data_IF_766208095882
#
_entry.id   IF_766208095882
#
_cell.length_a   1.000
_cell.length_b   1.000
_cell.length_c   1.000
_cell.angle_alpha   90.00
_cell.angle_beta   90.00
_cell.angle_gamma   90.00
#
_symmetry.space_group_name_H-M   'P 1'
#
loop_
_entity.id
_entity.type
_entity.pdbx_description
1 polymer ?
#
# COMPACT_ATOMS: atom_id res chain seq x y z
N UNK A 1 -17.82 16.79 -1.12
CA UNK A 1 -16.97 16.05 -1.04
C UNK A 1 -15.45 16.20 -0.98
N UNK A 2 -14.39 16.38 0.28
CA UNK A 2 -12.96 16.93 0.63
C UNK A 2 -12.48 15.61 0.10
N UNK A 3 -11.02 15.71 -0.63
CA UNK A 3 -10.17 15.35 -0.92
C UNK A 3 -9.56 14.48 0.56
N UNK A 4 -9.25 13.78 1.02
CA UNK A 4 -8.55 13.27 1.92
C UNK A 4 -7.05 12.85 2.16
N UNK A 5 -6.23 14.25 1.91
CA UNK A 5 -4.86 13.69 2.58
C UNK A 5 -4.17 13.47 3.63
N UNK A 6 -3.72 12.06 3.99
CA UNK A 6 -2.90 12.30 5.41
C UNK A 6 -1.74 11.37 5.18
N UNK A 7 -0.36 11.58 6.02
CA UNK A 7 0.83 11.33 6.05
C UNK A 7 0.78 11.02 7.33
N UNK A 8 1.87 9.83 7.13
CA UNK A 8 2.71 9.99 8.53
C UNK A 8 3.75 9.21 8.24
N UNK A 9 4.71 9.76 9.56
CA UNK A 9 6.64 8.73 9.35
C UNK A 9 6.77 8.85 11.12
N UNK A 10 8.09 8.74 10.80
CA UNK A 10 8.73 8.39 12.34
C UNK A 10 9.06 9.73 13.28
N UNK A 11 7.99 10.39 13.04
CA UNK A 11 7.65 11.81 13.55
C UNK A 11 6.69 11.67 14.73
N UNK A 12 6.25 10.49 15.00
CA UNK A 12 4.95 10.18 15.56
C UNK A 12 3.61 10.39 15.42
N UNK A 13 3.61 11.64 14.03
CA UNK A 13 2.62 12.40 14.04
C UNK A 13 2.18 12.12 12.73
N UNK A 14 0.65 11.94 12.52
CA UNK A 14 -0.25 11.57 11.40
C UNK A 14 -0.64 13.30 11.09
N UNK A 15 -0.36 13.39 9.75
CA UNK A 15 -1.18 15.12 9.59
C UNK A 15 -1.94 14.92 8.67
N UNK A 16 -2.84 15.50 8.52
CA UNK A 16 -4.43 15.68 7.79
C UNK A 16 -3.72 16.68 6.55
N UNK A 17 -3.63 16.86 5.44
CA UNK A 17 -3.65 17.80 4.29
C UNK A 17 -4.82 17.82 3.36
N UNK A 18 -5.01 18.99 3.15
CA UNK A 18 -5.86 19.34 2.08
C UNK A 18 -5.26 19.87 0.95
N UNK A 19 -5.24 18.70 0.14
CA UNK A 19 -4.64 18.28 -1.34
C UNK A 19 -4.16 19.78 -2.37
N UNK A 20 -5.24 20.19 -2.59
CA UNK A 20 -4.94 21.71 -3.75
C UNK A 20 -4.22 22.46 -2.58
N UNK A 21 -4.71 22.90 -1.24
CA UNK A 21 -4.13 23.98 -0.70
C UNK A 21 -2.26 23.94 -0.65
N UNK A 22 -2.18 22.84 0.39
CA UNK A 22 -0.96 22.25 1.18
C UNK A 22 -0.94 22.50 2.56
N UNK A 23 -2.35 22.88 2.92
CA UNK A 23 -2.23 23.55 4.25
C UNK A 23 -2.33 22.29 5.57
N UNK A 24 -1.91 22.01 6.13
CA UNK A 24 -2.34 20.73 7.33
C UNK A 24 -3.58 21.39 8.48
N UNK A 25 -4.65 20.61 7.87
CA UNK A 25 -6.05 20.80 8.98
C UNK A 25 -5.66 20.79 10.25
N UNK A 26 -5.27 19.13 10.06
CA UNK A 26 -5.04 18.48 11.96
C UNK A 26 -3.96 18.05 11.85
N UNK A 27 -3.08 17.64 13.20
CA UNK A 27 -2.09 17.03 12.97
C UNK A 27 -2.80 15.83 14.48
N UNK A 28 -2.12 14.49 14.35
CA UNK A 28 -3.06 13.58 15.49
C UNK A 28 -1.47 13.20 16.11
N UNK A 29 -1.35 13.08 17.66
CA UNK A 29 -0.38 12.36 18.25
C UNK A 29 -0.20 10.59 17.78
N UNK A 30 0.78 9.91 17.68
CA UNK A 30 0.94 8.58 17.73
C UNK A 30 2.45 8.62 18.47
N UNK A 31 2.20 8.80 19.81
CA UNK A 31 3.39 8.85 20.59
C UNK A 31 3.65 7.63 20.62
N UNK A 32 2.95 5.85 20.31
CA UNK A 32 3.21 4.92 21.18
C UNK A 32 4.08 4.02 20.26
N UNK A 33 4.29 4.50 18.64
CA UNK A 33 5.07 3.71 17.80
C UNK A 33 5.21 4.80 15.96
N UNK A 34 6.00 4.30 15.42
CA UNK A 34 6.05 4.84 14.11
C UNK A 34 4.90 4.22 13.52
N UNK A 35 4.35 4.93 12.20
CA UNK A 35 3.79 4.57 11.46
C UNK A 35 4.02 4.40 10.29
N UNK A 36 4.08 2.73 10.25
CA UNK A 36 4.33 2.19 8.86
C UNK A 36 3.79 2.06 7.95
N UNK A 37 2.46 2.06 8.17
CA UNK A 37 1.28 2.24 6.97
C UNK A 37 0.05 2.95 7.28
N UNK A 38 -0.39 3.71 6.60
CA UNK A 38 -2.07 4.25 6.80
C UNK A 38 -3.23 3.64 5.40
N UNK A 39 -4.51 3.37 5.98
CA UNK A 39 -5.03 2.96 5.67
C UNK A 39 -6.39 3.79 5.85
N UNK A 40 -6.99 4.47 4.66
CA UNK A 40 -8.41 4.99 4.78
C UNK A 40 -9.56 4.03 4.46
N UNK A 41 -10.76 4.52 5.05
CA UNK A 41 -11.63 4.05 4.60
C UNK A 41 -12.17 4.16 3.59
N UNK A 42 -12.96 3.08 2.66
CA UNK A 42 -14.07 3.98 1.44
C UNK A 42 -15.04 4.62 1.67
N UNK A 43 -15.65 4.52 2.40
CA UNK A 43 -16.82 5.49 3.66
C UNK A 43 -16.17 7.11 3.73
N UNK A 44 -14.39 7.02 4.15
CA UNK A 44 -13.73 8.13 4.70
C UNK A 44 -14.45 8.65 6.31
N UNK A 45 -14.78 7.41 6.90
CA UNK A 45 -14.82 7.59 8.15
C UNK A 45 -14.06 7.40 9.39
N UNK A 46 -13.34 6.21 8.57
CA UNK A 46 -11.95 5.72 9.59
C UNK A 46 -10.51 5.53 8.91
N UNK A 47 -9.59 5.84 9.40
CA UNK A 47 -8.42 6.14 9.35
C UNK A 47 -7.51 5.26 10.30
N UNK A 48 -7.00 3.97 9.48
CA UNK A 48 -5.95 3.37 9.88
C UNK A 48 -4.63 3.72 10.60
N UNK A 49 -4.02 3.83 10.93
CA UNK A 49 -2.21 3.44 11.41
C UNK A 49 -1.86 2.49 11.72
N UNK A 50 -0.98 1.28 11.38
CA UNK A 50 -0.66 0.87 11.66
C UNK A 50 0.85 0.79 11.84
N UNK A 51 1.37 0.39 13.52
CA UNK A 51 2.49 0.79 13.92
C UNK A 51 2.91 -0.12 14.69
N UNK A 52 3.64 -0.42 15.48
CA UNK A 52 3.83 -1.78 16.83
C UNK A 52 4.34 -1.97 17.92
N UNK A 53 3.42 -2.99 18.41
CA UNK A 53 2.53 -4.18 17.63
C UNK A 53 0.73 -3.44 17.08
N UNK A 54 0.93 -2.35 17.63
CA UNK A 54 -0.76 -2.82 17.49
C UNK A 54 -1.41 -1.70 16.45
N UNK A 55 -2.67 -1.70 15.94
CA UNK A 55 -2.87 -1.16 14.52
C UNK A 55 -3.99 0.07 15.60
N UNK A 56 -4.11 1.23 15.16
CA UNK A 56 -5.26 2.40 16.01
C UNK A 56 -6.17 2.67 14.86
N UNK A 57 -7.12 3.17 14.82
CA UNK A 57 -8.47 3.18 14.24
C UNK A 57 -8.76 4.68 14.63
N UNK A 58 -8.78 5.31 14.01
CA UNK A 58 -9.29 7.18 14.30
C UNK A 58 -10.20 7.08 13.41
N UNK A 59 -11.30 8.25 14.01
CA UNK A 59 -12.44 8.78 13.11
C UNK A 59 -11.82 10.05 12.64
N UNK A 60 -12.31 10.00 11.73
CA UNK A 60 -11.76 11.10 10.77
C UNK A 60 -12.40 12.40 10.58
N UNK A 61 -14.13 12.47 10.93
CA UNK A 61 -15.09 13.43 11.75
C UNK A 61 -14.81 14.21 12.29
N UNK A 62 -13.99 13.06 13.76
CA UNK A 62 -14.41 13.54 14.90
C UNK A 62 -12.54 13.95 15.25
N UNK A 63 -12.65 15.52 15.76
CA UNK A 63 -11.16 15.92 16.27
C UNK A 63 -10.47 15.72 17.15
N UNK A 64 -11.15 14.78 18.11
CA UNK A 64 -10.43 13.62 18.97
C UNK A 64 -8.96 13.23 18.97
N UNK A 65 -7.93 13.76 19.22
CA UNK A 65 -6.43 12.67 18.84
C UNK A 65 -6.43 11.35 19.42
N UNK A 66 -7.37 11.05 20.57
CA UNK A 66 -7.00 9.85 20.72
C UNK A 66 -7.77 8.76 19.58
N UNK A 67 -7.12 7.48 19.67
CA UNK A 67 -7.67 6.02 19.10
C UNK A 67 -9.60 5.57 19.45
N UNK A 68 -9.89 5.68 18.13
CA UNK A 68 -11.18 4.64 18.65
C UNK A 68 -11.36 3.38 19.08
N UNK A 69 -10.73 2.51 18.58
CA UNK A 69 -10.32 0.92 18.46
C UNK A 69 -8.77 0.87 18.61
N UNK A 70 -8.22 0.21 19.27
CA UNK A 70 -6.61 -0.30 19.20
C UNK A 70 -6.78 -1.70 19.10
N UNK A 71 -6.23 -2.46 17.99
CA UNK A 71 -5.97 -3.76 17.51
C UNK A 71 -4.67 -4.48 18.20
N UNK A 72 -4.92 -5.26 18.97
CA UNK A 72 -3.96 -5.84 19.78
C UNK A 72 -4.00 -7.57 19.24
N UNK A 73 -2.91 -7.91 18.79
CA UNK A 73 -2.41 -9.20 18.78
C UNK A 73 -1.54 -9.72 17.83
N UNK A 74 -0.81 -8.70 17.19
CA UNK A 74 0.14 -9.01 16.19
C UNK A 74 1.74 -9.16 18.13
N UNK A 75 2.72 -9.78 17.51
CA UNK A 75 3.83 -9.50 18.43
C UNK A 75 4.84 -8.58 17.50
N UNK A 76 5.12 -8.16 16.49
CA UNK A 76 6.02 -7.60 16.32
C UNK A 76 5.51 -6.26 15.06
N UNK A 77 5.94 -5.60 14.56
CA UNK A 77 5.84 -3.96 13.44
C UNK A 77 4.58 -4.79 12.56
N UNK A 78 3.70 -4.29 12.75
CA UNK A 78 2.53 -4.78 11.18
C UNK A 78 3.08 -3.78 10.34
N UNK A 79 3.14 -3.95 9.10
CA UNK A 79 3.88 -3.66 7.85
C UNK A 79 2.65 -3.29 6.91
N UNK A 80 1.84 -3.81 6.66
CA UNK A 80 0.39 -3.27 5.69
C UNK A 80 -0.69 -3.42 6.90
N UNK A 81 -1.61 -2.67 5.98
CA UNK A 81 -3.06 -2.64 6.21
C UNK A 81 -3.92 -2.41 5.18
N UNK A 82 -5.31 -2.96 4.87
CA UNK A 82 -6.29 -3.02 4.19
C UNK A 82 -7.84 -3.01 4.01
N UNK A 83 -8.21 -2.48 4.06
CA UNK A 83 -9.96 -2.49 4.42
C UNK A 83 -10.55 -3.08 3.24
N UNK A 84 -11.42 -3.86 3.90
CA UNK A 84 -12.69 -4.27 2.44
C UNK A 84 -13.66 -3.23 2.26
N UNK A 85 -14.50 -3.29 1.00
CA UNK A 85 -14.85 -2.37 0.62
C UNK A 85 -16.53 -2.08 1.57
N UNK A 86 -16.96 -2.99 1.98
CA UNK A 86 -18.06 -2.73 3.21
C UNK A 86 -17.70 -2.37 4.49
N UNK A 87 -16.29 -1.93 5.02
CA UNK A 87 -15.11 -1.24 6.01
C UNK A 87 -15.77 -1.70 7.19
N UNK A 88 -16.57 -3.55 7.09
CA UNK A 88 -16.40 -4.36 8.04
C UNK A 88 -15.47 -5.42 8.33
N UNK A 89 -14.20 -5.36 7.58
CA UNK A 89 -12.98 -6.10 7.62
C UNK A 89 -11.75 -5.45 7.81
N UNK A 90 -10.78 -5.63 8.46
CA UNK A 90 -9.78 -5.23 8.43
C UNK A 90 -8.42 -6.44 8.07
N UNK A 91 -7.66 -6.29 7.19
CA UNK A 91 -6.88 -7.06 7.02
C UNK A 91 -5.70 -6.40 7.38
N UNK A 92 -4.94 -7.14 8.30
CA UNK A 92 -2.95 -6.71 8.46
C UNK A 92 -2.46 -7.90 8.07
N UNK A 93 -1.23 -7.47 7.97
CA UNK A 93 0.14 -7.94 7.71
C UNK A 93 1.43 -8.12 8.36
N UNK A 94 2.23 -8.70 9.51
CA UNK A 94 2.67 -8.49 10.31
C UNK A 94 4.47 -8.83 9.93
N UNK A 95 5.49 -8.44 10.22
CA UNK A 95 6.32 -8.90 10.23
C UNK A 95 6.79 -10.40 11.52
N UNK A 96 5.63 -10.78 12.52
CA UNK A 96 5.24 -11.89 13.11
C UNK A 96 5.24 -13.09 12.63
N UNK A 97 5.44 -12.74 10.97
CA UNK A 97 4.70 -14.20 9.69
C UNK A 97 3.29 -14.21 10.14
N UNK A 98 2.33 -13.26 10.12
CA UNK A 98 0.63 -13.80 10.18
C UNK A 98 0.44 -13.00 9.77
N UNK A 99 -0.81 -12.84 8.87
CA UNK A 99 -1.91 -11.99 8.51
C UNK A 99 -3.08 -12.36 9.01
N UNK A 100 -3.54 -11.23 9.89
CA UNK A 100 -4.82 -11.01 10.61
C UNK A 100 -5.98 -10.57 10.03
N UNK A 101 -7.20 -11.13 10.02
CA UNK A 101 -8.28 -10.42 10.23
C UNK A 101 -9.25 -10.20 11.19
N UNK A 102 -9.95 -8.54 11.11
CA UNK A 102 -10.23 -8.26 12.02
C UNK A 102 -11.71 -7.94 11.82
N UNK A 103 -12.44 -7.62 12.83
CA UNK A 103 -13.82 -7.13 12.75
C UNK A 103 -13.61 -5.78 13.09
N UNK A 104 -13.67 -4.06 12.37
CA UNK A 104 -13.54 -2.98 12.84
C UNK A 104 -14.21 -2.44 13.58
N UNK A 105 -15.65 -3.19 13.77
CA UNK A 105 -16.41 -3.09 15.01
C UNK A 105 -16.02 -3.37 16.62
N UNK A 106 -15.36 -4.78 16.35
CA UNK A 106 -15.05 -5.04 17.39
C UNK A 106 -13.71 -5.63 17.56
N UNK A 107 -12.28 -5.49 18.06
CA UNK A 107 -11.31 -5.58 18.03
C UNK A 107 -10.58 -6.87 18.25
N UNK A 108 -11.36 -7.56 17.36
CA UNK A 108 -11.25 -9.38 17.69
C UNK A 108 -10.64 -9.75 16.59
N UNK A 109 -9.68 -10.91 16.48
CA UNK A 109 -8.65 -11.51 15.58
C UNK A 109 -9.88 -12.36 15.37
N UNK A 110 -10.55 -12.53 13.99
CA UNK A 110 -11.22 -13.77 13.66
C UNK A 110 -10.41 -14.51 12.84
N UNK A 111 -9.39 -14.22 11.88
CA UNK A 111 -8.97 -15.20 11.28
C UNK A 111 -7.04 -15.02 11.52
N UNK A 112 -6.57 -16.20 11.22
CA UNK A 112 -5.18 -15.56 11.20
C UNK A 112 -4.44 -16.70 10.23
N UNK A 113 -3.76 -16.19 9.26
CA UNK A 113 -2.93 -16.88 8.16
C UNK A 113 -1.57 -16.93 8.71
N UNK A 114 -0.94 -18.16 8.67
CA UNK A 114 0.76 -18.18 9.27
C UNK A 114 1.46 -18.13 7.71
N UNK A 115 2.78 -17.64 7.81
CA UNK A 115 3.34 -17.82 6.64
C UNK A 115 4.98 -18.07 7.29
N UNK A 116 5.83 -18.96 6.90
CA UNK A 116 7.27 -19.17 7.64
C UNK A 116 7.82 -17.94 7.63
N UNK A 117 7.94 -16.89 6.57
CA UNK A 117 8.41 -15.50 6.82
C UNK A 117 7.73 -13.91 7.37
N UNK A 118 8.48 -13.14 7.56
CA UNK A 118 7.98 -12.01 7.88
C UNK A 118 6.81 -11.17 6.26
N UNK A 119 5.92 -11.05 7.03
CA UNK A 119 4.90 -10.71 5.98
C UNK A 119 4.88 -9.42 5.40
N UNK A 120 5.50 -8.75 4.00
CA UNK A 120 5.99 -7.05 4.12
C UNK A 120 4.34 -6.85 3.60
N UNK A 121 3.39 -7.35 2.96
CA UNK A 121 2.17 -6.75 2.67
C UNK A 121 1.45 -7.32 2.24
N UNK A 122 0.00 -6.78 2.28
CA UNK A 122 -1.29 -7.64 1.90
C UNK A 122 -2.31 -6.86 1.32
N UNK A 123 -3.06 -7.51 0.34
CA UNK A 123 -3.72 -6.28 -0.52
C UNK A 123 -5.11 -7.37 -0.49
N UNK A 124 -6.33 -6.82 -0.44
CA UNK A 124 -7.57 -7.63 -0.72
C UNK A 124 -7.93 -7.68 -2.47
N UNK A 125 -8.23 -8.72 -3.05
CA UNK A 125 -8.87 -8.72 -4.55
C UNK A 125 -10.23 -8.04 -4.22
N UNK A 126 -10.05 -7.09 -5.50
CA UNK A 126 -11.33 -6.96 -5.79
C UNK A 126 -13.02 -7.49 -5.27
N UNK A 127 -12.73 -9.04 -5.66
CA UNK A 127 -14.07 -9.65 -5.58
C UNK A 127 -14.24 -9.29 -4.07
N UNK A 128 -13.71 -9.24 -3.02
CA UNK A 128 -13.54 -9.56 -1.76
C UNK A 128 -13.81 -10.84 -0.68
N UNK A 129 -13.53 -11.53 -1.70
CA UNK A 129 -13.06 -13.27 -1.31
C UNK A 129 -12.21 -13.50 -0.96
N UNK A 130 -10.89 -13.09 -1.77
CA UNK A 130 -9.73 -12.88 -2.05
C UNK A 130 -8.73 -12.33 -0.86
N UNK A 131 -7.66 -12.86 -0.32
CA UNK A 131 -6.24 -11.90 -0.05
C UNK A 131 -5.42 -12.06 -0.71
N UNK A 132 -4.50 -11.66 -0.90
CA UNK A 132 -2.88 -11.89 -1.78
C UNK A 132 -2.01 -10.67 -0.33
N UNK A 133 -0.98 -11.86 -0.66
CA UNK A 133 -0.19 -11.61 0.64
C UNK A 133 1.80 -12.04 0.01
N UNK A 134 2.33 -11.14 0.36
CA UNK A 134 3.60 -11.37 -0.06
C UNK A 134 4.56 -11.00 1.18
N UNK A 135 5.72 -12.52 0.91
CA UNK A 135 6.60 -12.41 2.93
C UNK A 135 8.14 -12.28 1.99
N UNK A 136 9.00 -12.19 2.89
CA UNK A 136 10.29 -11.55 3.12
C UNK A 136 11.06 -12.90 2.15
N UNK A 137 10.79 -14.43 2.19
CA UNK A 137 11.25 -15.37 1.25
C UNK A 137 10.95 -15.31 0.02
N UNK A 138 10.20 -14.52 -0.56
CA UNK A 138 9.73 -14.29 -2.01
C UNK A 138 8.64 -15.10 -2.48
N UNK A 139 7.80 -15.68 -1.41
CA UNK A 139 6.22 -16.30 -2.12
C UNK A 139 5.33 -14.78 -1.65
N UNK A 140 4.52 -15.19 -2.85
CA UNK A 140 3.37 -14.80 -2.92
C UNK A 140 2.21 -15.75 -2.69
N UNK A 141 1.33 -15.66 -1.79
CA UNK A 141 0.17 -16.76 -1.07
C UNK A 141 -1.09 -15.98 -1.35
N UNK A 142 -1.85 -16.72 -1.87
CA UNK A 142 -3.34 -16.15 -2.41
C UNK A 142 -3.80 -17.33 -1.41
N UNK A 143 -4.90 -16.39 -0.70
CA UNK A 143 -5.95 -16.77 0.76
C UNK A 143 -7.43 -16.59 0.05
N UNK A 144 -7.98 -17.49 0.27
CA UNK A 144 -9.26 -17.27 -0.14
C UNK A 144 -10.11 -17.48 1.51
N UNK A 145 -11.51 -16.65 1.77
CA UNK A 145 -11.51 -15.86 3.12
C UNK A 145 -12.71 -16.79 2.76
N UNK A 146 -13.39 -17.75 1.56
CA UNK A 146 -14.66 -18.30 2.09
C UNK A 146 -13.96 -19.87 2.73
N UNK A 147 -13.45 -20.53 2.17
CA UNK A 147 -12.48 -21.88 2.41
C UNK A 147 -11.62 -21.61 3.46
N UNK A 148 -10.64 -20.67 4.15
CA UNK A 148 -9.87 -20.58 5.09
C UNK A 148 -8.85 -21.16 4.56
N UNK A 149 -8.06 -20.91 3.18
CA UNK A 149 -7.29 -21.73 2.91
C UNK A 149 -6.60 -21.15 1.75
N UNK A 150 -4.66 -21.63 1.94
CA UNK A 150 -4.07 -20.68 1.04
C UNK A 150 -4.71 -21.78 -0.63
N UNK A 151 -5.12 -21.34 -1.07
CA UNK A 151 -5.22 -21.75 -2.62
C UNK A 151 -4.18 -21.69 -3.64
N UNK A 152 -2.94 -20.44 -3.73
CA UNK A 152 -2.21 -20.38 -4.38
C UNK A 152 -0.64 -20.07 -3.46
N UNK A 153 0.57 -20.45 -3.77
CA UNK A 153 1.90 -20.28 -3.33
C UNK A 153 2.74 -19.77 -4.68
N UNK A 154 3.17 -18.60 -5.14
CA UNK A 154 3.82 -18.82 -6.03
C UNK A 154 5.25 -17.93 -5.65
N UNK A 155 6.44 -18.64 -6.35
CA UNK A 155 6.91 -18.33 -5.71
C UNK A 155 8.20 -17.57 -7.26
N UNK A 156 8.26 -16.12 -7.53
CA UNK A 156 8.76 -15.61 -8.34
C UNK A 156 10.37 -15.69 -8.78
N UNK A 157 10.73 -16.05 -7.73
CA UNK A 157 12.31 -16.06 -7.39
C UNK A 157 12.51 -16.04 -5.83
N UNK A 158 13.39 -17.57 -6.16
CA UNK A 158 13.39 -17.78 -4.63
C UNK A 158 14.83 -17.25 -3.73
N UNK A 159 14.52 -16.86 -2.41
CA UNK A 159 15.30 -16.04 -1.95
C UNK A 159 15.39 -15.31 -1.82
N UNK A 160 14.63 -13.75 -2.53
CA UNK A 160 14.52 -12.50 -2.65
C UNK A 160 13.22 -12.19 -2.11
N UNK A 161 13.35 -11.22 -1.30
CA UNK A 161 12.71 -10.83 -0.74
C UNK A 161 11.32 -9.59 -1.40
N UNK A 162 10.15 -9.68 -1.07
CA UNK A 162 9.02 -9.24 -2.09
C UNK A 162 8.48 -8.47 -0.88
N UNK A 163 9.01 -6.86 -1.16
CA UNK A 163 8.47 -5.99 -0.33
C UNK A 163 6.90 -5.41 -0.40
N UNK A 164 6.42 -5.52 -1.86
CA UNK A 164 5.46 -4.86 -2.16
C UNK A 164 4.57 -5.59 -3.67
N UNK A 165 2.95 -5.27 -2.82
CA UNK A 165 2.24 -6.52 -3.47
C UNK A 165 1.07 -4.94 -4.01
N UNK A 166 0.57 -4.93 -5.05
CA UNK A 166 -0.66 -4.68 -5.66
C UNK A 166 -1.85 -5.45 -6.31
N UNK A 167 -2.46 -5.72 -6.59
CA UNK A 167 -3.58 -5.81 -7.40
C UNK A 167 -4.26 -4.69 -8.21
N UNK A 168 -4.82 -5.20 -9.12
CA UNK A 168 -5.52 -4.09 -10.26
C UNK A 168 -7.14 -3.95 -10.15
N UNK A 169 -7.48 -2.89 -9.94
CA UNK A 169 -8.99 -2.80 -9.35
C UNK A 169 -10.01 -4.07 -10.12
N UNK A 170 -10.02 -4.19 -11.62
CA UNK A 170 -10.52 -5.39 -12.30
C UNK A 170 -9.84 -6.82 -12.17
N UNK A 171 -9.26 -7.20 -11.09
CA UNK A 171 -8.97 -8.08 -10.73
C UNK A 171 -8.05 -8.96 -11.92
N UNK A 172 -7.51 -8.28 -12.70
CA UNK A 172 -7.10 -8.71 -13.92
C UNK A 172 -5.44 -9.13 -13.19
N UNK A 173 -4.72 -8.48 -12.87
CA UNK A 173 -3.57 -8.31 -12.63
C UNK A 173 -3.19 -8.34 -11.00
N UNK A 174 -2.11 -9.08 -11.00
CA UNK A 174 -1.83 -8.71 -9.69
C UNK A 174 0.13 -8.37 -10.20
N UNK A 175 0.82 -7.65 -9.04
CA UNK A 175 2.21 -7.00 -9.49
C UNK A 175 2.81 -7.04 -7.58
N UNK A 176 4.18 -7.58 -7.92
CA UNK A 176 4.92 -7.83 -6.91
C UNK A 176 6.33 -7.14 -6.91
N UNK A 177 6.91 -6.01 -6.36
CA UNK A 177 8.33 -5.52 -6.18
C UNK A 177 9.13 -5.95 -5.18
N UNK A 178 10.27 -6.66 -5.83
CA UNK A 178 11.27 -7.09 -4.71
C UNK A 178 12.44 -6.01 -4.33
N UNK A 179 13.17 -6.57 -4.17
CA UNK A 179 13.97 -6.16 -3.30
C UNK A 179 15.22 -6.03 -3.85
N UNK A 180 15.15 -6.80 -4.91
CA UNK A 180 16.35 -6.40 -6.11
C UNK A 180 16.35 -5.52 -6.68
N UNK A 181 15.32 -4.67 -7.26
CA UNK A 181 14.69 -3.76 -8.05
C UNK A 181 13.93 -4.55 -9.14
N UNK A 182 13.80 -5.55 -9.12
CA UNK A 182 12.48 -6.27 -10.01
C UNK A 182 11.09 -5.88 -9.70
N UNK A 183 10.39 -6.19 -10.58
CA UNK A 183 8.90 -5.92 -10.40
C UNK A 183 8.20 -7.24 -11.41
N UNK A 184 7.74 -8.20 -10.74
CA UNK A 184 7.19 -9.27 -11.56
C UNK A 184 5.34 -9.17 -11.40
N UNK A 185 4.96 -8.94 -12.96
CA UNK A 185 3.64 -8.63 -12.91
C UNK A 185 2.69 -10.60 -13.45
N UNK A 186 1.49 -10.55 -12.58
CA UNK A 186 1.29 -11.79 -13.39
C UNK A 186 -0.74 -11.63 -13.94
N UNK A 187 -0.91 -12.09 -14.91
CA UNK A 187 -2.01 -12.39 -15.39
C UNK A 187 -2.93 -12.99 -14.36
N UNK A 188 -3.91 -12.79 -13.66
CA UNK A 188 -5.56 -13.00 -12.86
C UNK A 188 -6.08 -13.01 -13.20
N UNK A 189 -6.72 -14.70 -13.87
CA UNK A 189 -7.51 -15.40 -14.15
C UNK A 189 -8.35 -15.83 -13.32
N UNK A 190 -9.59 -15.34 -13.07
CA UNK A 190 -10.53 -15.33 -12.04
C UNK A 190 -11.35 -15.84 -12.70
N UNK A 191 -11.74 -17.63 -13.07
CA UNK A 191 -12.85 -18.47 -12.48
C UNK A 191 -13.41 -18.20 -11.78
N UNK A 192 -14.98 -18.56 -11.68
CA UNK A 192 -15.74 -18.94 -10.73
C UNK A 192 -15.57 -19.70 -9.57
N UNK A 193 -14.45 -21.05 -10.10
CA UNK A 193 -14.32 -22.00 -9.11
C UNK A 193 -12.71 -21.90 -8.68
N UNK A 194 -11.50 -21.40 -9.82
CA UNK A 194 -10.43 -20.86 -9.53
C UNK A 194 -9.92 -19.85 -9.76
N UNK A 195 -8.68 -19.11 -9.16
CA UNK A 195 -7.79 -17.97 -9.70
C UNK A 195 -6.85 -18.85 -9.95
N UNK A 196 -6.47 -18.68 -11.30
CA UNK A 196 -5.18 -19.02 -12.00
C UNK A 196 -4.22 -17.38 -12.05
N UNK A 197 -2.77 -17.90 -11.65
CA UNK A 197 -2.00 -16.72 -11.73
C UNK A 197 -0.84 -17.26 -12.98
N UNK A 198 -0.80 -16.52 -14.06
CA UNK A 198 -0.11 -16.71 -15.23
C UNK A 198 1.10 -15.75 -15.01
N UNK A 199 2.49 -15.87 -14.81
CA UNK A 199 3.34 -14.85 -15.53
C UNK A 199 3.17 -14.50 -16.36
N UNK A 200 3.21 -13.12 -16.60
CA UNK A 200 3.63 -12.04 -17.89
C UNK A 200 4.68 -11.57 -18.09
N UNK A 201 5.24 -10.92 -17.30
CA UNK A 201 6.42 -10.23 -17.40
C UNK A 201 6.98 -10.20 -16.37
N UNK A 202 8.66 -9.85 -16.56
CA UNK A 202 9.73 -9.74 -14.96
C UNK A 202 10.62 -8.89 -16.03
N UNK A 203 10.54 -7.32 -15.04
CA UNK A 203 11.16 -6.34 -15.59
C UNK A 203 11.83 -6.30 -14.60
N UNK A 204 13.37 -4.96 -14.80
CA UNK A 204 14.01 -4.26 -13.53
C UNK A 204 13.82 -2.73 -14.11
N UNK A 205 12.87 -2.28 -13.10
CA UNK A 205 12.12 -1.22 -12.47
C UNK A 205 13.42 0.11 -11.87
N UNK A 206 14.15 -0.59 -11.06
CA UNK A 206 14.93 0.05 -10.49
C UNK A 206 16.44 -0.48 -10.24
N UNK A 207 17.13 0.07 -9.84
CA UNK A 207 18.59 -0.07 -9.67
C UNK A 207 19.02 -0.95 -8.45
N UNK A 208 18.02 -0.19 -7.56
CA UNK A 208 18.21 -0.43 -5.99
C UNK A 208 16.85 -0.84 -5.70
N UNK A 209 16.58 -1.65 -3.90
CA UNK A 209 15.54 -1.95 -3.87
C UNK A 209 13.63 -1.45 -3.97
N UNK A 210 13.09 -1.90 -4.20
CA UNK A 210 11.36 -1.11 -4.64
C UNK A 210 11.47 -1.03 -2.84
N UNK A 211 10.39 -0.09 -2.61
CA UNK A 211 9.65 0.03 -1.53
C UNK A 211 8.68 -0.27 -1.55
N UNK A 212 7.66 -0.06 -2.57
CA UNK A 212 6.58 0.67 -2.74
C UNK A 212 5.83 0.32 -4.38
N UNK A 213 5.06 -1.04 -4.61
CA UNK A 213 4.38 -0.58 -6.02
C UNK A 213 3.23 -0.69 -5.99
N UNK A 214 2.27 0.36 -6.50
CA UNK A 214 0.74 0.31 -7.00
C UNK A 214 0.43 0.74 -8.40
N UNK A 215 -0.83 0.06 -8.32
CA UNK A 215 -1.27 0.06 -9.76
C UNK A 215 -2.29 0.80 -9.42
N UNK A 216 -2.62 1.92 -10.80
CA UNK A 216 -4.09 2.95 -10.77
C UNK A 216 -4.97 2.62 -10.90
N UNK A 217 -6.19 3.68 -10.42
CA UNK A 217 -7.17 3.11 -10.36
C UNK A 217 -7.81 2.61 -11.56
N UNK A 218 -7.65 3.15 -13.04
CA UNK A 218 -7.79 2.40 -14.15
C UNK A 218 -6.88 1.57 -14.89
N UNK A 219 -6.05 1.13 -13.92
CA UNK A 219 -5.18 0.07 -14.00
C UNK A 219 -4.18 0.43 -15.36
N UNK A 220 -4.19 1.75 -15.87
CA UNK A 220 -2.86 1.78 -16.98
C UNK A 220 -1.98 2.51 -16.56
N UNK A 221 -1.55 2.69 -14.96
CA UNK A 221 -0.39 3.18 -14.96
C UNK A 221 0.03 2.17 -13.89
N UNK A 222 1.60 2.43 -14.40
CA UNK A 222 2.41 1.13 -12.16
C UNK A 222 3.11 2.65 -12.35
N UNK A 223 2.86 2.77 -10.61
CA UNK A 223 3.90 3.41 -9.45
C UNK A 223 4.73 2.17 -9.21
N UNK A 224 5.91 2.64 -8.86
CA UNK A 224 7.21 1.85 -8.21
C UNK A 224 7.85 3.52 -7.57
N UNK A 225 8.15 2.72 -6.34
CA UNK A 225 8.87 3.55 -5.40
C UNK A 225 10.40 3.23 -4.86
N UNK A 226 10.97 3.72 -4.58
CA UNK A 226 12.99 3.22 -4.50
C UNK A 226 13.26 3.86 -3.64
N UNK A 227 14.25 3.40 -3.30
CA UNK A 227 15.49 3.79 -2.22
C UNK A 227 16.78 4.58 -3.32
N UNK A 228 16.88 4.30 -4.68
CA UNK A 228 17.12 5.41 -5.37
C UNK A 228 16.85 6.61 -5.58
N UNK A 229 16.21 6.89 -4.76
CA UNK A 229 15.19 8.67 -4.69
C UNK A 229 14.65 8.99 -6.04
N UNK A 230 13.98 7.54 -6.69
CA UNK A 230 13.13 8.07 -7.50
C UNK A 230 11.64 7.33 -7.33
N UNK A 231 10.79 7.70 -7.66
CA UNK A 231 9.48 7.07 -8.37
C UNK A 231 9.33 6.98 -9.71
N UNK A 232 8.85 5.70 -10.18
CA UNK A 232 9.33 5.79 -11.69
C UNK A 232 7.39 4.98 -11.95
N UNK A 233 6.84 5.96 -13.17
CA UNK A 233 5.80 5.95 -13.57
C UNK A 233 5.74 4.56 -14.84
N UNK A 234 5.11 3.72 -15.49
CA UNK A 234 5.05 2.46 -16.35
C UNK A 234 3.38 2.71 -17.03
N UNK A 235 3.66 2.95 -18.31
CA UNK A 235 2.45 2.55 -19.36
C UNK A 235 2.51 0.84 -19.22
N UNK A 236 1.06 0.49 -18.30
CA UNK A 236 0.52 -1.08 -18.28
C UNK A 236 -0.17 -1.98 -20.03
N UNK A 237 -0.03 -0.35 -20.73
CA UNK A 237 -0.75 -1.11 -22.06
C UNK A 237 -0.09 -2.40 -22.81
N UNK A 238 -0.27 -3.30 -21.93
CA UNK A 238 0.25 -5.11 -22.71
C UNK A 238 -0.17 -5.22 -24.29
N UNK A 239 -0.35 -4.52 -24.99
CA UNK A 239 -1.13 -4.42 -26.10
C UNK A 239 -0.99 -5.99 -26.98
N UNK A 240 1.15 -6.18 -26.67
CA UNK A 240 1.78 -7.22 -27.59
C UNK A 240 2.59 -8.19 -26.80
N UNK A 241 2.59 -8.12 -25.34
CA UNK A 241 4.02 -8.92 -24.74
C UNK A 241 4.83 -8.33 -24.38
N UNK A 242 4.66 -7.00 -24.98
CA UNK A 242 5.67 -6.05 -24.45
C UNK A 242 6.35 -5.84 -23.04
N UNK A 243 7.28 -5.74 -22.25
CA UNK A 243 7.43 -5.61 -20.73
C UNK A 243 6.93 -4.34 -21.23
N UNK A 244 6.28 -3.80 -20.03
CA UNK A 244 5.96 -2.18 -19.14
C UNK A 244 6.76 -1.34 -19.74
N UNK A 245 6.38 0.16 -20.59
CA UNK A 245 6.66 1.31 -20.78
C UNK A 245 7.36 2.11 -20.08
N UNK A 246 8.44 2.46 -19.58
CA UNK A 246 8.64 3.50 -18.66
C UNK A 246 8.08 4.84 -19.28
N UNK A 247 7.30 5.37 -18.31
CA UNK A 247 6.62 6.74 -19.25
C UNK A 247 7.13 8.03 -18.72
N UNK A 248 7.89 7.71 -17.47
CA UNK A 248 7.91 9.01 -16.69
C UNK A 248 8.86 8.61 -15.37
N UNK A 249 10.01 9.37 -14.99
CA UNK A 249 10.89 9.49 -13.97
C UNK A 249 11.02 10.26 -12.59
N UNK A 250 10.24 10.64 -11.53
CA UNK A 250 9.97 11.63 -10.90
C UNK A 250 11.18 11.69 -9.95
N UNK A 251 12.03 12.77 -10.40
CA UNK A 251 13.45 13.14 -9.76
C UNK A 251 13.60 14.21 -9.29
N UNK A 252 12.52 14.16 -8.06
CA UNK A 252 13.18 15.40 -7.34
C UNK A 252 13.18 15.37 -5.06
N UNK A 253 13.11 13.76 -5.51
CA UNK A 253 13.35 13.36 -3.48
C UNK A 253 14.84 13.29 -3.56
N UNK A 254 15.32 13.72 -2.39
CA UNK A 254 17.37 13.61 -1.77
C UNK A 254 16.92 12.47 -1.04
N UNK A 255 15.95 11.54 -0.63
CA UNK A 255 15.94 10.46 -0.11
C UNK A 255 14.66 9.17 -0.35
N UNK A 256 15.08 7.97 0.37
CA UNK A 256 14.22 7.10 -0.07
C UNK A 256 12.76 7.22 -0.22
N UNK A 257 12.17 6.57 -1.37
CA UNK A 257 11.01 7.06 -1.42
C UNK A 257 10.28 6.25 -0.78
N UNK A 258 9.07 6.12 0.01
CA UNK A 258 8.76 4.86 0.46
C UNK A 258 6.95 4.51 0.71
N UNK A 259 6.38 5.57 -0.18
CA UNK A 259 4.77 5.10 -0.30
C UNK A 259 4.35 6.00 -1.63
N UNK A 260 3.57 5.50 -2.00
CA UNK A 260 2.90 5.80 -3.25
C UNK A 260 0.89 6.16 -3.42
N UNK A 261 0.37 6.73 -3.51
CA UNK A 261 -0.88 6.91 -3.92
C UNK A 261 -1.49 7.47 -4.93
N UNK A 262 -2.27 6.91 -6.11
CA UNK A 262 -2.90 7.75 -6.93
C UNK A 262 -4.35 8.37 -6.65
N UNK A 263 -4.66 9.25 -7.58
CA UNK A 263 -6.04 9.87 -7.64
C UNK A 263 -7.32 8.82 -7.89
N UNK A 264 -7.93 8.79 -7.60
CA UNK A 264 -8.99 8.50 -8.54
C UNK A 264 -9.43 8.26 -10.06
N UNK A 265 -8.69 9.47 -10.45
CA UNK A 265 -8.87 10.14 -11.80
C UNK A 265 -7.32 9.36 -12.73
N UNK A 266 -6.32 9.05 -11.80
CA UNK A 266 -5.30 8.36 -12.01
C UNK A 266 -4.65 9.43 -12.88
N UNK A 267 -4.88 11.17 -12.66
CA UNK A 267 -4.58 12.03 -13.00
C UNK A 267 -2.52 12.46 -12.19
N UNK A 268 -3.20 12.59 -10.47
CA UNK A 268 -1.98 12.74 -9.72
C UNK A 268 -1.32 11.24 -8.48
N UNK A 269 -0.33 11.65 -8.82
CA UNK A 269 0.57 10.72 -7.77
C UNK A 269 1.12 11.38 -6.34
N UNK A 270 0.89 11.02 -5.48
CA UNK A 270 1.19 11.45 -4.01
C UNK A 270 2.42 10.40 -3.97
N UNK A 271 3.65 11.33 -3.64
CA UNK A 271 4.80 10.36 -3.11
C UNK A 271 5.01 10.96 -1.47
N UNK A 272 5.33 10.28 -0.91
CA UNK A 272 6.05 9.65 0.72
C UNK A 272 7.79 9.78 0.51
N UNK A 273 8.88 10.47 0.98
CA UNK A 273 9.83 10.44 1.26
C UNK A 273 10.31 10.72 2.47
N UNK A 274 11.61 10.00 2.61
CA UNK A 274 12.27 10.09 4.28
C UNK A 274 13.04 11.56 3.96
N UNK A 275 12.57 12.33 3.32
CA UNK A 275 13.47 13.95 3.20
C UNK A 275 12.06 15.13 3.88
N UNK A 276 11.42 14.37 4.56
CA UNK A 276 10.07 15.12 5.05
C UNK A 276 8.93 15.71 4.40
N UNK A 277 9.44 15.22 3.32
CA UNK A 277 8.05 16.39 2.42
C UNK A 277 7.35 15.02 2.08
N UNK A 278 6.27 15.28 1.63
CA UNK A 278 5.22 14.75 0.90
C UNK A 278 4.46 15.55 -0.23
N UNK A 279 4.85 14.92 -1.80
CA UNK A 279 4.77 15.58 -3.03
C UNK A 279 3.59 15.16 -4.12
N UNK A 280 2.65 16.45 -4.12
CA UNK A 280 1.88 15.52 -4.82
C UNK A 280 2.42 16.12 -6.75
N UNK A 281 2.48 15.27 -7.74
CA UNK A 281 2.66 15.13 -8.91
C UNK A 281 1.46 14.88 -9.98
N UNK A 282 2.03 15.99 -10.77
CA UNK A 282 0.80 15.76 -12.38
C UNK A 282 1.47 15.02 -12.84
N UNK A 283 0.95 14.14 -13.93
CA UNK A 283 1.25 13.01 -14.56
C UNK A 283 1.20 13.17 -15.99
N UNK A 284 0.53 14.22 -16.35
CA UNK A 284 0.59 14.69 -17.52
C UNK A 284 1.53 16.14 -17.70
N UNK A 285 2.09 16.57 -16.72
CA UNK A 285 3.49 17.47 -17.18
C UNK A 285 4.53 17.32 -16.17
N UNK A 286 4.58 15.94 -15.69
CA UNK A 286 5.76 15.20 -14.62
C UNK A 286 6.47 16.40 -13.63
N UNK A 287 5.56 17.16 -13.42
CA UNK A 287 6.04 18.55 -12.44
C UNK A 287 5.45 18.25 -10.99
N UNK A 288 6.30 18.70 -10.01
CA UNK A 288 5.35 18.81 -9.16
C UNK A 288 4.87 19.56 -8.43
N UNK A 289 3.31 19.69 -8.14
CA UNK A 289 2.14 20.51 -8.33
C UNK A 289 1.98 21.18 -6.99
N UNK A 290 2.53 20.10 -5.73
CA UNK A 290 2.74 20.97 -4.57
C UNK A 290 3.88 19.96 -3.62
N UNK A 291 4.41 20.76 -2.59
CA UNK A 291 4.91 19.93 -1.34
C UNK A 291 4.45 19.85 -0.28
N UNK A 292 4.47 19.00 0.37
CA UNK A 292 3.81 19.19 1.70
C UNK A 292 5.02 19.27 3.02
N UNK A 293 4.96 20.29 3.67
CA UNK A 293 5.89 20.74 4.13
C UNK A 293 5.61 20.53 5.64
N UNK A 294 6.22 19.65 6.85
CA UNK A 294 5.37 20.09 7.90
C UNK A 294 5.81 18.73 9.10
N UNK A 295 6.56 17.36 8.47
CA UNK A 295 7.16 16.61 8.74
C UNK A 295 8.52 16.85 9.87
N UNK A 296 8.90 16.63 10.67
CA UNK A 296 10.07 16.84 11.33
C UNK A 296 11.34 15.83 11.19
N UNK A 297 10.77 14.33 10.83
CA UNK A 297 11.20 13.34 10.35
C UNK A 297 10.79 12.37 9.07
N UNK A 298 11.21 11.82 8.72
CA UNK A 298 10.93 11.09 7.19
C UNK A 298 9.76 10.41 6.90
N UNK A 299 8.94 10.83 6.24
CA UNK A 299 7.53 10.25 6.03
C UNK A 299 7.56 9.01 5.70
N UNK A 300 6.91 8.33 6.04
CA UNK A 300 6.71 6.74 5.51
C UNK A 300 5.82 6.14 4.47
N UNK A 301 4.62 6.71 5.34
CA UNK A 301 3.25 6.41 4.49
C UNK A 301 2.33 7.53 3.95
N UNK A 302 1.79 7.50 2.95
CA UNK A 302 0.91 8.88 2.65
C UNK A 302 -0.70 7.74 2.35
N UNK A 303 -1.59 8.27 2.60
CA UNK A 303 -2.81 7.78 2.09
C UNK A 303 -3.69 8.64 1.35
N UNK A 304 -4.60 8.76 0.66
CA UNK A 304 -5.48 9.85 -0.35
C UNK A 304 -6.41 8.87 -0.57
N UNK A 305 -7.78 9.69 -0.49
CA UNK A 305 -9.40 9.62 -0.61
C UNK A 305 -9.64 10.32 -1.37
N UNK A 306 -10.15 10.49 -2.80
CA UNK A 306 -10.32 11.60 -3.27
C UNK A 306 -12.00 11.53 -3.62
N UNK A 307 -12.17 9.88 -3.67
CA UNK A 307 -13.48 9.46 -4.33
C UNK A 307 -15.26 10.06 -3.60
#
# INVERSE_FOLDING_TARGET
MSVLLVSAGYDHTIRFWEALTGVCSRTIQHSDSQVNRLAITPNKHYLAAAGNPKVHLYDIASTNPLPLHSFEGHTNNVTSVAFQIDTRWLTTSSEDGTVKVWDVRAPSVQRSYRHDAPVNEVVIHPNQGELISADRNGTVKVWDLAENKCTHELTPEPGTPLQSVSCASDGSMVVAGANTGNVYIWSMDSSIEKTTLHPLTKFRAHSKYITKVLLSGDCRHLATCSADHTARVWDMNLSDNSSPLLETTLRSHQRWVWDCAFSADSAYLVTASSDHYVRLWDLASNETVRQYSGHSKGVISVALNDV
#
